data_IF_194477701104
#
_entry.id   IF_194477701104
#
_cell.length_a   1.000
_cell.length_b   1.000
_cell.length_c   1.000
_cell.angle_alpha   90.00
_cell.angle_beta   90.00
_cell.angle_gamma   90.00
#
_symmetry.space_group_name_H-M   'P 1'
#
loop_
_entity.id
_entity.type
_entity.pdbx_description
1 polymer ?
#
# COMPACT_ATOMS: atom_id res chain seq x y z
N UNK A 1 1.54 7.65 12.21
CA UNK A 1 2.11 7.07 13.46
C UNK A 1 3.62 6.43 13.59
N UNK A 2 4.19 5.33 12.46
CA UNK A 2 5.20 5.20 12.50
C UNK A 2 6.66 6.14 13.26
N UNK A 3 6.46 7.38 13.04
CA UNK A 3 7.09 8.41 13.19
C UNK A 3 6.84 8.70 14.86
N UNK A 4 5.86 8.52 15.07
CA UNK A 4 5.69 9.42 16.64
C UNK A 4 5.43 8.00 17.87
N UNK A 5 5.06 6.68 17.13
CA UNK A 5 4.39 5.84 17.68
C UNK A 5 5.54 4.50 18.35
N UNK A 6 6.90 4.89 17.53
CA UNK A 6 8.00 4.13 17.36
C UNK A 6 8.34 3.52 18.51
N UNK A 7 9.20 2.56 18.78
CA UNK A 7 9.25 1.90 19.88
C UNK A 7 10.84 2.19 20.56
N UNK A 8 11.34 3.06 21.77
CA UNK A 8 11.59 3.84 22.14
C UNK A 8 13.02 2.85 21.82
N UNK A 9 14.12 3.82 21.01
CA UNK A 9 15.82 3.49 21.05
C UNK A 9 16.13 4.61 22.06
N UNK A 10 17.35 4.27 23.25
CA UNK A 10 17.68 4.94 23.63
C UNK A 10 18.86 5.04 23.50
N UNK A 11 19.00 6.05 22.35
CA UNK A 11 20.25 6.90 21.95
C UNK A 11 20.20 8.20 22.04
N UNK A 12 20.52 8.71 22.94
CA UNK A 12 21.09 9.97 24.00
C UNK A 12 20.85 11.15 22.70
N UNK A 13 20.38 11.17 21.86
CA UNK A 13 19.97 12.95 21.21
C UNK A 13 18.72 13.65 21.48
N UNK A 14 18.86 14.48 21.93
CA UNK A 14 17.52 15.40 22.60
C UNK A 14 16.67 15.58 21.39
N UNK A 15 16.57 15.19 20.66
CA UNK A 15 15.15 15.07 19.79
C UNK A 15 14.24 14.02 19.84
N UNK A 16 14.52 12.71 20.48
CA UNK A 16 13.63 11.94 20.98
C UNK A 16 12.73 12.19 22.10
N UNK A 17 12.69 13.04 23.03
CA UNK A 17 11.99 13.77 24.08
C UNK A 17 10.81 14.24 23.48
N UNK A 18 10.78 15.02 22.55
CA UNK A 18 9.26 15.72 21.88
C UNK A 18 8.75 14.54 21.25
N UNK A 19 9.51 13.61 21.08
CA UNK A 19 8.53 12.42 20.23
C UNK A 19 7.85 11.69 21.05
N UNK A 20 8.60 11.29 22.38
CA UNK A 20 8.15 10.63 23.12
C UNK A 20 7.17 11.33 24.04
N UNK A 21 7.08 12.15 24.51
CA UNK A 21 6.57 13.67 24.75
C UNK A 21 4.83 13.02 24.09
N UNK A 22 4.67 13.35 22.92
CA UNK A 22 3.87 13.44 21.68
C UNK A 22 2.95 12.01 22.16
N UNK A 23 3.85 11.13 21.82
CA UNK A 23 3.41 9.51 21.99
C UNK A 23 2.16 9.66 23.37
N UNK A 24 3.29 9.79 24.38
CA UNK A 24 2.45 10.01 25.86
C UNK A 24 1.51 10.71 26.15
N UNK A 25 1.39 11.59 25.39
CA UNK A 25 0.10 12.68 25.44
C UNK A 25 -1.13 11.60 24.64
N UNK A 26 -1.09 11.23 23.53
CA UNK A 26 -1.15 10.59 22.61
C UNK A 26 -2.08 9.42 23.18
N UNK A 27 -0.99 8.51 23.75
CA UNK A 27 -1.49 7.46 25.19
C UNK A 27 -2.49 8.54 25.88
N UNK A 28 -2.53 9.16 26.53
CA UNK A 28 -3.15 9.49 27.56
C UNK A 28 -4.60 9.97 27.18
N UNK A 29 -4.65 10.78 25.97
CA UNK A 29 -5.81 10.92 25.14
C UNK A 29 -6.38 9.81 25.09
N UNK A 30 -5.99 8.40 24.58
CA UNK A 30 -6.23 7.27 24.17
C UNK A 30 -7.11 6.83 25.57
N UNK A 31 -6.27 6.54 26.47
CA UNK A 31 -6.50 6.31 27.90
C UNK A 31 -7.75 6.90 28.52
N UNK A 32 -7.70 8.01 27.97
CA UNK A 32 -8.75 9.18 28.79
C UNK A 32 -10.36 8.41 29.87
N UNK A 33 -10.42 9.08 30.78
CA UNK A 33 -11.41 8.98 32.12
C UNK A 33 -12.81 9.20 31.19
N UNK A 34 -12.43 10.18 30.44
CA UNK A 34 -14.09 10.46 29.54
C UNK A 34 -14.16 9.57 28.51
N UNK A 35 -15.74 9.20 28.54
CA UNK A 35 -15.87 8.10 27.54
C UNK A 35 -15.28 9.17 25.88
N UNK A 36 -14.80 8.05 25.85
CA UNK A 36 -14.72 9.21 23.94
C UNK A 36 -16.23 9.12 22.97
N UNK A 37 -17.13 8.89 23.35
CA UNK A 37 -18.56 9.13 22.88
C UNK A 37 -18.84 8.31 21.88
N UNK A 38 -19.11 8.97 20.82
CA UNK A 38 -18.89 8.29 19.01
C UNK A 38 -17.69 8.85 18.78
N UNK A 39 -16.85 8.85 18.69
CA UNK A 39 -15.28 9.40 18.46
C UNK A 39 -14.41 7.98 18.20
N UNK A 40 -14.11 7.65 17.07
CA UNK A 40 -13.43 6.19 16.41
C UNK A 40 -12.22 7.10 16.19
N UNK A 41 -11.01 6.24 16.51
CA UNK A 41 -9.76 6.29 16.06
C UNK A 41 -9.18 5.25 15.30
N UNK A 42 -8.89 5.34 14.03
CA UNK A 42 -8.18 4.68 13.09
C UNK A 42 -6.66 5.30 12.99
N UNK A 43 -5.42 3.73 13.37
CA UNK A 43 -4.04 4.18 12.79
C UNK A 43 -4.00 3.04 11.37
N UNK A 44 -2.84 3.57 10.38
CA UNK A 44 -2.77 2.86 9.33
C UNK A 44 -0.76 2.78 9.41
N UNK A 45 -0.34 1.69 9.25
CA UNK A 45 1.03 1.66 9.48
C UNK A 45 1.72 0.45 8.46
N UNK A 46 2.32 0.57 7.41
CA UNK A 46 3.12 -0.14 6.84
C UNK A 46 4.16 -0.63 7.68
N UNK A 47 4.34 -0.68 9.12
CA UNK A 47 5.60 -1.27 9.93
C UNK A 47 5.02 -1.25 11.36
N UNK A 48 3.98 -2.76 11.08
CA UNK A 48 3.22 -2.59 12.88
C UNK A 48 4.68 -2.92 13.43
N UNK A 49 5.55 -3.76 13.31
CA UNK A 49 6.61 -4.13 14.57
C UNK A 49 7.44 -3.16 15.27
N UNK A 50 7.12 -1.80 14.22
CA UNK A 50 8.15 -0.78 15.05
C UNK A 50 7.35 0.12 16.31
N UNK A 51 6.40 -0.17 15.78
CA UNK A 51 4.84 0.10 17.02
C UNK A 51 5.32 0.49 18.20
N UNK A 52 5.51 1.19 19.38
CA UNK A 52 5.90 0.71 20.92
C UNK A 52 4.70 -0.05 21.15
N UNK A 53 5.10 -1.39 21.89
CA UNK A 53 3.67 -2.37 22.82
C UNK A 53 2.63 -1.64 23.39
N UNK A 54 3.47 -0.06 24.32
CA UNK A 54 1.92 0.12 25.07
C UNK A 54 0.56 0.88 24.00
N UNK A 55 1.06 0.91 22.67
CA UNK A 55 -0.09 1.53 21.71
C UNK A 55 -0.79 0.08 21.64
N UNK A 56 -0.50 -0.82 21.45
CA UNK A 56 -0.99 -2.61 21.33
C UNK A 56 -2.28 -2.69 22.50
N UNK A 57 -1.95 -2.06 23.50
CA UNK A 57 -2.47 -2.57 24.83
C UNK A 57 -3.93 -2.66 24.77
N UNK A 58 -4.77 -3.70 24.93
CA UNK A 58 -6.65 -3.37 24.52
C UNK A 58 -7.00 -1.75 25.40
N UNK A 59 -7.73 -1.24 25.29
CA UNK A 59 -8.71 -0.17 25.78
C UNK A 59 -7.92 0.65 24.50
N UNK A 60 -6.67 0.80 24.04
CA UNK A 60 -6.03 1.77 22.95
C UNK A 60 -6.41 1.58 21.83
N UNK A 61 -5.73 0.26 21.11
CA UNK A 61 -5.76 -0.38 19.73
C UNK A 61 -6.35 -1.40 19.66
N UNK A 62 -7.27 -1.91 19.62
CA UNK A 62 -8.27 -3.32 19.98
C UNK A 62 -8.55 -3.74 18.85
N UNK A 63 -8.68 -3.62 17.54
CA UNK A 63 -8.75 -4.30 16.45
C UNK A 63 -7.34 -3.82 15.43
N UNK A 64 -7.19 -5.14 15.10
CA UNK A 64 -6.01 -5.10 14.33
C UNK A 64 -6.21 -5.83 12.88
N UNK A 65 -6.05 -5.12 11.87
CA UNK A 65 -6.56 -5.51 10.48
C UNK A 65 -5.60 -5.29 9.91
N UNK A 66 -4.96 -6.77 9.02
CA UNK A 66 -3.98 -6.71 8.27
C UNK A 66 -4.73 -6.97 6.98
N UNK A 67 -3.74 -6.19 6.35
CA UNK A 67 -4.12 -6.37 4.29
C UNK A 67 -3.18 -7.08 4.09
N UNK A 68 -3.31 -8.03 3.44
CA UNK A 68 -2.46 -8.77 2.65
C UNK A 68 -2.36 -9.17 1.47
N UNK A 69 -1.67 -9.21 0.46
CA UNK A 69 -1.64 -8.77 -1.18
C UNK A 69 -2.92 -9.62 -1.69
N UNK A 70 -3.83 -8.90 -2.53
CA UNK A 70 -4.92 -9.11 -2.75
C UNK A 70 -4.45 -10.69 -3.55
N UNK A 71 -5.90 -11.29 -3.47
CA UNK A 71 -5.96 -12.68 -4.37
C UNK A 71 -6.06 -12.23 -6.07
N UNK A 72 -6.32 -13.07 -7.18
CA UNK A 72 -6.53 -12.96 -8.39
C UNK A 72 -7.74 -12.55 -8.73
N UNK A 73 -8.68 -12.39 -7.32
CA UNK A 73 -10.66 -11.19 -8.09
C UNK A 73 -10.25 -10.12 -7.73
N UNK A 74 -9.92 -10.18 -6.76
CA UNK A 74 -8.92 -8.54 -6.18
C UNK A 74 -8.38 -7.90 -6.86
N UNK A 75 -7.19 -8.46 -7.42
CA UNK A 75 -6.57 -7.65 -8.61
C UNK A 75 -7.39 -7.65 -9.77
N UNK A 76 -8.06 -8.43 -10.20
CA UNK A 76 -9.26 -7.75 -11.54
C UNK A 76 -9.83 -6.92 -10.78
N UNK A 77 -10.42 -6.85 -9.73
CA UNK A 77 -11.36 -5.57 -9.76
C UNK A 77 -10.61 -4.56 -9.52
N UNK A 78 -9.67 -4.33 -8.73
CA UNK A 78 -8.60 -3.14 -8.37
C UNK A 78 -8.49 -2.57 -10.12
N UNK A 79 -7.92 -3.93 -11.15
CA UNK A 79 -7.70 -2.94 -12.73
C UNK A 79 -8.90 -2.33 -12.84
N UNK A 80 -10.25 -2.93 -12.73
CA UNK A 80 -11.33 -2.72 -13.05
C UNK A 80 -11.65 -1.01 -12.78
N UNK A 81 -11.21 -0.88 -11.41
CA UNK A 81 -11.69 0.47 -10.82
C UNK A 81 -10.82 1.54 -11.02
N UNK A 82 -9.75 1.34 -11.65
CA UNK A 82 -8.35 2.01 -12.05
C UNK A 82 -8.85 2.19 -13.78
N UNK A 83 -9.40 1.32 -13.94
CA UNK A 83 -9.59 1.68 -15.57
C UNK A 83 -11.19 2.36 -15.80
N UNK A 84 -11.89 2.73 -14.83
CA UNK A 84 -12.82 3.54 -14.96
C UNK A 84 -13.02 4.78 -15.36
N UNK A 85 -12.01 5.40 -15.17
CA UNK A 85 -11.34 6.64 -15.25
C UNK A 85 -10.71 6.78 -16.68
N UNK A 86 -10.75 6.09 -17.17
CA UNK A 86 -10.09 5.84 -18.77
C UNK A 86 -11.13 5.21 -19.49
N UNK A 87 -10.26 5.72 -21.03
CA UNK A 87 -11.67 4.90 -21.78
C UNK A 87 -10.77 3.51 -22.43
N UNK A 88 -11.23 2.48 -22.16
CA UNK A 88 -11.34 1.60 -22.81
C UNK A 88 -12.17 0.41 -22.74
N UNK A 89 -11.48 -0.59 -23.56
CA UNK A 89 -12.63 -1.52 -24.60
C UNK A 89 -13.09 -2.29 -24.18
N UNK A 90 -14.44 -2.54 -24.44
CA UNK A 90 -15.59 -3.17 -23.38
C UNK A 90 -15.20 -4.64 -22.93
N UNK A 91 -14.63 -5.35 -24.13
CA UNK A 91 -14.17 -6.91 -23.85
C UNK A 91 -12.90 -7.21 -23.29
N UNK A 92 -12.59 -6.45 -22.42
CA UNK A 92 -10.62 -6.68 -21.71
C UNK A 92 -11.28 -7.81 -20.88
N UNK A 93 -10.44 -8.72 -21.23
CA UNK A 93 -10.39 -9.85 -19.60
C UNK A 93 -9.44 -9.86 -18.98
N UNK A 94 -10.25 -8.88 -18.06
CA UNK A 94 -9.44 -8.57 -16.73
C UNK A 94 -9.04 -9.95 -15.53
N UNK A 95 -9.80 -11.13 -16.00
CA UNK A 95 -8.96 -11.89 -15.06
C UNK A 95 -7.86 -12.58 -15.60
N UNK A 96 -7.75 -12.75 -16.64
CA UNK A 96 -6.71 -13.01 -17.48
C UNK A 96 -5.47 -11.98 -17.16
N UNK A 97 -5.25 -10.77 -17.19
CA UNK A 97 -4.77 -9.38 -16.72
C UNK A 97 -4.24 -9.76 -15.65
N UNK A 98 -5.23 -10.31 -14.75
CA UNK A 98 -4.76 -10.51 -13.64
C UNK A 98 -3.96 -11.38 -13.08
N UNK A 99 -3.91 -12.66 -13.66
CA UNK A 99 -3.47 -13.68 -14.03
C UNK A 99 -1.85 -13.79 -13.72
N UNK A 100 -1.91 -12.72 -14.52
CA UNK A 100 0.09 -12.47 -15.40
C UNK A 100 0.30 -11.41 -14.49
N UNK A 101 -0.51 -10.40 -13.49
CA UNK A 101 0.59 -10.22 -12.01
C UNK A 101 0.09 -10.37 -11.04
N UNK A 102 0.81 -12.21 -10.65
CA UNK A 102 0.62 -12.89 -9.70
C UNK A 102 1.81 -11.52 -8.23
N UNK A 103 1.11 -12.01 -7.04
CA UNK A 103 1.48 -11.09 -5.96
C UNK A 103 1.99 -9.63 -6.50
N UNK A 104 1.06 -9.10 -7.13
CA UNK A 104 1.17 -7.88 -7.44
C UNK A 104 -0.07 -6.64 -6.25
N UNK A 105 0.48 -5.76 -5.78
CA UNK A 105 -0.08 -4.56 -4.95
C UNK A 105 -0.67 -3.94 -5.82
N UNK A 106 -1.42 -3.32 -5.00
CA UNK A 106 -2.62 -2.46 -5.71
C UNK A 106 -1.94 -0.99 -6.39
N UNK A 107 -1.00 -0.49 -5.79
CA UNK A 107 0.21 0.36 -6.74
C UNK A 107 0.49 0.26 -7.98
N UNK A 108 0.86 -1.44 -8.20
CA UNK A 108 1.89 -1.56 -9.02
C UNK A 108 0.47 -2.06 -10.04
N UNK A 109 -0.80 -2.73 -9.56
CA UNK A 109 -1.64 -2.53 -10.67
C UNK A 109 -1.96 -1.31 -11.01
N UNK A 110 -2.16 -0.20 -10.18
CA UNK A 110 -2.57 1.16 -11.00
C UNK A 110 -1.39 1.24 -11.80
N UNK A 111 -0.29 1.17 -11.40
CA UNK A 111 1.22 1.16 -12.48
C UNK A 111 1.04 0.41 -13.83
N UNK A 112 0.00 -0.31 -14.10
CA UNK A 112 -0.44 -0.88 -14.83
C UNK A 112 -1.47 -0.29 -15.83
N UNK A 113 -2.50 -0.30 -14.99
CA UNK A 113 -3.64 0.62 -15.59
C UNK A 113 -2.85 1.79 -16.30
N UNK A 114 -2.40 2.70 -15.50
CA UNK A 114 -1.57 3.92 -16.20
C UNK A 114 -1.01 3.77 -17.33
N UNK A 115 0.28 3.04 -17.50
CA UNK A 115 1.21 2.25 -18.87
C UNK A 115 0.19 1.96 -19.78
N UNK A 116 -0.84 1.24 -19.44
CA UNK A 116 -2.07 0.71 -20.59
C UNK A 116 -2.42 1.81 -21.06
N UNK A 117 -2.75 3.04 -20.65
CA UNK A 117 -3.15 4.26 -21.14
C UNK A 117 -2.24 5.07 -22.19
N UNK A 118 -1.04 4.93 -21.26
CA UNK A 118 0.43 5.83 -22.47
C UNK A 118 0.72 5.11 -23.44
N UNK A 119 0.41 3.71 -23.79
CA UNK A 119 0.45 2.74 -24.97
C UNK A 119 -0.68 2.85 -25.54
N UNK A 120 -1.65 3.03 -25.19
CA UNK A 120 -2.73 3.93 -26.12
C UNK A 120 -2.34 4.94 -26.85
N UNK A 121 -2.12 6.18 -26.01
CA UNK A 121 -1.70 7.40 -26.69
C UNK A 121 -0.46 7.14 -27.67
N UNK A 122 0.57 6.64 -26.82
CA UNK A 122 1.44 6.58 -27.81
C UNK A 122 1.34 5.97 -29.57
N UNK A 123 0.84 5.07 -29.57
CA UNK A 123 0.33 4.69 -30.43
C UNK A 123 -0.97 5.46 -30.91
N UNK A 124 -1.40 6.87 -30.60
CA UNK A 124 -2.05 7.53 -30.91
C UNK A 124 -3.79 7.31 -30.93
N UNK A 125 -4.15 6.55 -30.24
CA UNK A 125 -5.35 6.10 -29.78
C UNK A 125 -5.91 6.91 -28.42
N UNK A 126 -7.54 6.65 -28.67
CA UNK A 126 -8.34 7.08 -27.71
C UNK A 126 -8.74 6.19 -26.90
N UNK A 127 -8.76 4.99 -26.93
CA UNK A 127 -9.38 3.61 -26.12
C UNK A 127 -8.16 2.98 -26.47
N UNK A 128 -7.55 2.47 -25.13
CA UNK A 128 -6.83 1.43 -24.73
C UNK A 128 -7.16 0.09 -24.60
N UNK A 129 -6.75 -0.56 -25.49
CA UNK A 129 -7.33 -1.96 -25.77
C UNK A 129 -6.45 -3.05 -24.63
N UNK A 130 -7.07 -4.56 -24.58
CA UNK A 130 -6.80 -5.70 -24.11
C UNK A 130 -5.11 -5.53 -23.92
N UNK A 131 -4.18 -5.65 -25.07
CA UNK A 131 -2.98 -5.75 -25.81
C UNK A 131 -2.32 -4.55 -25.01
N UNK A 132 -2.78 -2.94 -25.44
CA UNK A 132 -2.08 -2.29 -24.17
C UNK A 132 -1.71 -2.67 -23.10
N UNK A 133 -3.04 -3.34 -21.97
CA UNK A 133 -2.75 -4.01 -20.82
C UNK A 133 -1.64 -5.08 -20.62
N UNK A 134 -1.74 -5.63 -21.32
CA UNK A 134 -0.70 -6.81 -21.13
C UNK A 134 0.85 -6.65 -21.80
N UNK A 135 0.90 -5.39 -23.03
CA UNK A 135 2.41 -4.60 -22.97
C UNK A 135 2.40 -3.58 -21.63
N UNK A 136 1.61 -3.28 -20.75
CA UNK A 136 2.15 -2.72 -19.32
C UNK A 136 2.79 -3.82 -18.53
N UNK A 137 1.73 -4.91 -18.49
CA UNK A 137 2.20 -6.14 -17.64
C UNK A 137 3.13 -6.31 -18.01
N UNK A 138 3.88 -6.77 -18.89
CA UNK A 138 5.38 -7.12 -19.14
C UNK A 138 6.57 -5.68 -19.11
N UNK A 139 6.10 -4.53 -19.37
CA UNK A 139 6.64 -3.40 -18.74
C UNK A 139 6.72 -3.14 -17.10
N UNK A 140 5.72 -3.30 -16.25
CA UNK A 140 5.51 -3.39 -14.76
C UNK A 140 5.84 -3.97 -14.24
N UNK A 141 5.72 -5.19 -14.41
CA UNK A 141 5.43 -6.50 -13.59
C UNK A 141 6.96 -7.51 -14.07
N UNK A 142 6.82 -7.58 -15.01
CA UNK A 142 8.26 -8.02 -15.78
C UNK A 142 9.51 -6.94 -15.29
N UNK A 143 9.45 -6.25 -15.84
CA UNK A 143 10.62 -5.36 -15.38
C UNK A 143 10.75 -4.93 -14.40
N UNK A 144 10.02 -4.90 -13.68
CA UNK A 144 10.44 -4.63 -12.01
C UNK A 144 10.94 -6.01 -11.32
N UNK A 145 10.30 -7.57 -11.85
CA UNK A 145 11.18 -8.15 -11.21
C UNK A 145 12.71 -8.38 -12.08
N UNK A 146 13.44 -7.87 -13.17
CA UNK A 146 14.72 -7.52 -12.94
C UNK A 146 15.27 -6.74 -12.44
N UNK A 147 14.81 -5.55 -11.80
CA UNK A 147 15.94 -4.82 -11.19
C UNK A 147 15.85 -5.13 -9.49
N UNK A 148 14.95 -6.30 -9.12
CA UNK A 148 14.68 -7.00 -7.89
C UNK A 148 16.00 -8.29 -7.96
N UNK A 149 16.10 -8.07 -8.70
CA UNK A 149 17.20 -9.66 -9.04
C UNK A 149 18.67 -9.52 -9.38
N UNK A 150 18.95 -7.97 -9.53
CA UNK A 150 20.31 -7.38 -9.36
C UNK A 150 20.56 -7.60 -7.85
N UNK A 151 22.01 -8.01 -7.95
CA UNK A 151 22.90 -8.79 -6.74
C UNK A 151 23.05 -7.72 -6.40
N UNK A 152 22.99 -6.83 -6.32
CA UNK A 152 23.21 -5.19 -4.95
C UNK A 152 22.12 -5.08 -3.79
N UNK A 153 21.09 -5.98 -4.43
CA UNK A 153 20.02 -5.81 -2.97
C UNK A 153 20.17 -6.57 -2.13
N UNK A 154 20.75 -7.77 -2.32
CA UNK A 154 20.87 -9.05 -1.76
C UNK A 154 22.10 -8.82 -0.49
N UNK A 155 23.08 -7.88 -0.19
CA UNK A 155 23.76 -7.42 0.07
C UNK A 155 23.47 -6.18 1.55
N UNK A 156 22.18 -6.16 2.05
CA UNK A 156 21.52 -5.67 2.33
C UNK A 156 20.43 -5.81 3.83
N UNK A 157 20.32 -7.10 3.42
CA UNK A 157 19.38 -7.63 4.20
C UNK A 157 20.14 -8.85 4.93
#
# INVERSE_FOLDING_TARGET
IDAVGGARFDDGAGGDNEVQRTMLELITQLDGFDSRGNIKVMFATNRPSTLDPALMRPGRIDRKIEFSLPDMEGRANILRIHAKSMSVERDIRWELISRLCPNSTGAELRSVATEAGMFAIRARRKVASEKDFLSAVEKVIRGGMKFNSTAAYAQYN
#
